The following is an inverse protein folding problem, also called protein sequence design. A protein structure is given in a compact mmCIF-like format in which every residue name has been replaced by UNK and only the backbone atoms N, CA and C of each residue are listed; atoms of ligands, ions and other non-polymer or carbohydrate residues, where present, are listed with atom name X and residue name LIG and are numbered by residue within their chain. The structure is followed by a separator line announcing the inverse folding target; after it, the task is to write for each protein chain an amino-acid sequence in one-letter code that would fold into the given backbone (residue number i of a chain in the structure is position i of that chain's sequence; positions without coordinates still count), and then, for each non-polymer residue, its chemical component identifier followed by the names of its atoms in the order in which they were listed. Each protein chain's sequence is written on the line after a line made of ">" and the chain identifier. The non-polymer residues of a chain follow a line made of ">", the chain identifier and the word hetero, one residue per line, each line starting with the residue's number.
data_IF_208025990343
#
_entry.id   IF_208025990343
#
_cell.length_a   1.000
_cell.length_b   1.000
_cell.length_c   1.000
_cell.angle_alpha   90.00
_cell.angle_beta   90.00
_cell.angle_gamma   90.00
#
_symmetry.space_group_name_H-M   'P 1'
#
loop_
_entity.id
_entity.type
_entity.pdbx_description
1 polymer ?
#
# COMPACT_ATOMS: atom_id res chain seq x y z
N UNK A 1 -37.82 26.57 1.14
CA UNK A 1 -37.70 24.98 1.10
C UNK A 1 -35.69 24.58 1.48
N UNK A 2 -35.55 24.50 2.74
CA UNK A 2 -34.51 24.27 3.58
C UNK A 2 -33.92 23.23 3.15
N UNK A 3 -33.56 22.43 1.98
CA UNK A 3 -32.77 21.00 1.99
C UNK A 3 -31.71 21.45 3.41
N UNK A 4 -31.79 20.38 4.07
CA UNK A 4 -31.06 20.35 5.74
C UNK A 4 -29.73 19.62 5.09
N UNK A 5 -28.72 20.61 5.37
CA UNK A 5 -26.83 20.00 5.61
C UNK A 5 -27.02 18.59 5.45
N UNK A 6 -27.60 17.92 6.80
CA UNK A 6 -27.61 16.71 7.18
C UNK A 6 -28.20 15.91 6.21
N UNK A 7 -29.01 16.38 5.36
CA UNK A 7 -29.30 15.36 3.90
C UNK A 7 -28.15 15.23 3.06
N UNK A 8 -27.33 16.17 2.60
CA UNK A 8 -26.42 15.93 1.81
C UNK A 8 -25.37 15.19 2.47
N UNK A 9 -25.16 15.36 3.96
CA UNK A 9 -23.79 14.56 4.70
C UNK A 9 -23.93 13.20 4.22
N UNK A 10 -25.74 12.93 5.00
CA UNK A 10 -25.78 11.54 4.63
C UNK A 10 -25.61 10.08 3.28
N UNK A 11 -26.09 11.60 2.45
CA UNK A 11 -26.16 10.68 0.83
C UNK A 11 -25.01 10.64 0.34
N UNK A 12 -24.06 11.63 0.82
CA UNK A 12 -22.23 11.76 0.52
C UNK A 12 -21.67 10.68 1.47
N UNK A 13 -22.01 9.84 2.72
CA UNK A 13 -21.54 9.14 3.02
C UNK A 13 -21.67 7.70 2.44
N UNK A 14 -23.27 7.84 2.13
CA UNK A 14 -24.05 6.84 1.38
C UNK A 14 -23.21 6.38 0.06
N UNK A 15 -23.21 7.11 -0.73
CA UNK A 15 -22.44 6.97 -2.05
C UNK A 15 -20.96 6.54 -2.12
N UNK A 16 -20.56 7.21 -1.28
CA UNK A 16 -18.49 6.27 -0.45
C UNK A 16 -19.10 4.95 -0.43
N UNK A 17 -19.66 4.62 0.62
CA UNK A 17 -19.85 3.35 0.91
C UNK A 17 -20.00 2.13 -0.14
N UNK A 18 -21.03 2.81 -1.06
CA UNK A 18 -21.62 1.99 -1.93
C UNK A 18 -20.61 2.24 -3.33
N UNK A 19 -19.78 2.90 -3.41
CA UNK A 19 -18.66 2.64 -4.78
C UNK A 19 -17.33 1.65 -4.51
N UNK A 20 -17.48 1.08 -2.68
CA UNK A 20 -16.75 0.99 -1.87
C UNK A 20 -17.12 -1.21 -2.37
N UNK A 21 -18.51 -1.38 -2.16
CA UNK A 21 -18.45 -2.46 -2.57
C UNK A 21 -18.34 -3.52 -4.07
N UNK A 22 -18.25 -2.49 -5.04
CA UNK A 22 -17.97 -2.39 -6.34
C UNK A 22 -16.70 -2.90 -6.83
N UNK A 23 -15.47 -2.60 -6.55
CA UNK A 23 -14.38 -3.32 -6.74
C UNK A 23 -14.14 -4.63 -6.14
N UNK A 24 -14.55 -5.63 -6.73
CA UNK A 24 -14.46 -6.75 -6.67
C UNK A 24 -12.44 -7.63 -5.90
N UNK A 25 -12.73 -7.89 -4.95
CA UNK A 25 -12.01 -9.22 -4.97
C UNK A 25 -12.14 -9.46 -3.51
N UNK A 26 -13.06 -10.72 -3.86
CA UNK A 26 -13.46 -11.46 -2.64
C UNK A 26 -12.73 -12.53 -2.43
N UNK A 27 -11.03 -12.30 -2.32
CA UNK A 27 -9.95 -12.91 -1.85
C UNK A 27 -8.89 -12.71 -0.57
N UNK A 28 -9.33 -11.19 -0.80
CA UNK A 28 -8.18 -9.81 0.33
C UNK A 28 -8.29 -9.86 1.69
N UNK A 29 -9.14 -10.78 2.58
CA UNK A 29 -8.91 -10.89 3.68
C UNK A 29 -8.87 -11.95 4.54
N UNK A 30 -8.08 -12.86 3.92
CA UNK A 30 -7.02 -13.85 5.24
C UNK A 30 -6.41 -12.98 6.38
N UNK A 31 -6.77 -13.65 7.27
CA UNK A 31 -5.87 -12.90 8.44
C UNK A 31 -4.68 -13.06 8.25
N UNK A 32 -3.96 -12.01 7.61
CA UNK A 32 -2.39 -12.16 6.97
C UNK A 32 -1.82 -11.49 8.23
N UNK A 33 -1.39 -12.32 9.54
CA UNK A 33 -0.63 -11.51 9.93
C UNK A 33 1.04 -11.95 9.72
N UNK A 34 1.72 -11.36 9.72
CA UNK A 34 3.23 -12.07 9.80
C UNK A 34 4.08 -11.34 8.40
N UNK A 35 4.88 -11.80 7.85
CA UNK A 35 5.25 -11.01 6.82
C UNK A 35 5.24 -11.67 5.63
N UNK A 36 4.84 -11.35 4.51
CA UNK A 36 4.61 -12.44 3.25
C UNK A 36 5.78 -11.72 1.86
N UNK A 37 5.95 -12.44 1.27
CA UNK A 37 6.86 -12.45 0.46
C UNK A 37 6.82 -12.69 -0.99
N UNK A 38 6.56 -11.57 -1.79
CA UNK A 38 6.30 -12.09 -3.14
C UNK A 38 7.12 -11.66 -4.74
N UNK A 39 7.55 -12.95 -5.47
CA UNK A 39 8.18 -12.81 -6.14
C UNK A 39 7.51 -12.33 -7.59
N UNK A 40 8.12 -11.24 -8.37
CA UNK A 40 7.31 -10.92 -9.65
C UNK A 40 8.65 -11.08 -10.60
N UNK A 41 8.59 -11.97 -11.33
CA UNK A 41 9.55 -12.06 -12.62
C UNK A 41 9.38 -10.45 -13.73
N UNK A 42 10.19 -9.91 -13.96
CA UNK A 42 10.46 -8.46 -14.90
C UNK A 42 10.90 -8.89 -16.00
N UNK A 43 12.28 -8.71 -16.03
CA UNK A 43 12.41 -9.04 -17.29
C UNK A 43 13.58 -10.59 -17.37
N UNK A 44 13.71 -11.60 -18.52
CA UNK A 44 14.88 -12.70 -18.46
C UNK A 44 16.20 -11.89 -18.38
N UNK A 45 17.12 -12.32 -18.26
CA UNK A 45 18.17 -12.20 -18.09
C UNK A 45 19.10 -13.34 -18.94
N UNK A 46 20.84 -13.20 -19.23
CA UNK A 46 21.24 -14.01 -20.06
C UNK A 46 21.98 -15.03 -18.60
N UNK A 47 21.81 -14.20 -17.60
CA UNK A 47 22.73 -14.74 -16.51
C UNK A 47 22.17 -16.68 -16.27
N UNK A 48 23.24 -17.16 -15.71
CA UNK A 48 23.21 -18.45 -15.22
C UNK A 48 23.75 -18.67 -14.06
N UNK A 49 22.89 -18.80 -12.76
CA UNK A 49 23.49 -19.55 -11.42
C UNK A 49 23.78 -20.49 -10.79
N UNK A 50 24.23 -21.41 -10.54
CA UNK A 50 24.62 -22.87 -10.60
C UNK A 50 24.16 -23.57 -11.90
N UNK A 51 24.47 -23.53 -12.85
CA UNK A 51 23.83 -24.05 -13.93
C UNK A 51 22.48 -23.84 -14.21
N UNK A 52 21.69 -22.84 -13.82
CA UNK A 52 20.70 -22.88 -14.17
C UNK A 52 20.50 -21.19 -14.67
N UNK A 53 19.32 -21.00 -15.63
CA UNK A 53 19.24 -19.43 -15.92
C UNK A 53 18.02 -18.92 -15.01
N UNK A 54 18.77 -17.49 -14.66
CA UNK A 54 18.18 -17.19 -13.53
C UNK A 54 17.63 -15.17 -14.33
N UNK A 55 15.98 -15.19 -13.92
CA UNK A 55 15.40 -13.91 -14.05
C UNK A 55 15.82 -12.71 -13.36
N UNK A 56 15.64 -11.76 -13.63
CA UNK A 56 15.60 -10.52 -12.63
C UNK A 56 14.25 -10.30 -12.23
N UNK A 57 14.00 -10.25 -11.11
CA UNK A 57 13.16 -10.10 -10.24
C UNK A 57 12.69 -8.96 -9.30
N UNK A 58 11.47 -8.50 -9.12
CA UNK A 58 11.48 -8.07 -7.75
C UNK A 58 10.50 -8.95 -6.20
N UNK A 59 11.29 -8.34 -5.74
CA UNK A 59 10.56 -9.24 -4.01
C UNK A 59 10.50 -8.17 -3.54
N UNK A 60 9.06 -8.09 -2.91
CA UNK A 60 8.05 -7.32 -2.41
C UNK A 60 8.08 -7.91 -0.97
N UNK A 61 8.25 -7.76 -0.10
CA UNK A 61 7.94 -7.81 1.41
C UNK A 61 6.83 -7.01 2.00
N UNK A 62 6.08 -7.69 2.28
CA UNK A 62 4.91 -7.14 3.05
C UNK A 62 4.70 -7.36 4.70
N UNK A 63 4.87 -6.76 5.47
CA UNK A 63 4.42 -6.80 7.10
C UNK A 63 2.85 -6.15 7.60
N UNK A 64 2.28 -7.42 7.91
CA UNK A 64 0.86 -7.59 7.93
C UNK A 64 0.29 -7.57 9.21
N UNK A 65 -0.29 -6.86 10.21
CA UNK A 65 -0.96 -6.27 11.18
C UNK A 65 -1.87 -6.15 10.78
N UNK A 66 -2.87 -7.61 10.97
CA UNK A 66 -4.43 -7.20 10.23
C UNK A 66 -4.34 -6.73 8.87
N UNK A 67 -3.70 -5.76 8.33
CA UNK A 67 -3.87 -4.67 7.05
C UNK A 67 -2.13 -4.70 7.27
N UNK A 68 -1.72 -4.10 6.06
CA UNK A 68 -0.70 -3.71 5.60
C UNK A 68 0.26 -2.68 6.21
N UNK A 69 1.16 -3.07 7.30
CA UNK A 69 1.57 -1.75 7.76
C UNK A 69 2.84 -0.96 7.19
N UNK A 70 3.60 -1.93 6.21
CA UNK A 70 4.76 -1.76 5.71
C UNK A 70 5.53 -2.49 4.39
N UNK A 71 5.87 -2.05 3.19
CA UNK A 71 5.81 -2.36 2.24
C UNK A 71 7.14 -2.27 1.31
N UNK A 72 8.11 -3.27 1.48
CA UNK A 72 9.57 -2.91 0.73
C UNK A 72 9.51 -3.43 -0.62
N UNK A 73 10.05 -3.02 -1.28
CA UNK A 73 10.57 -3.32 -2.54
C UNK A 73 12.26 -3.62 -2.82
N UNK A 74 12.82 -4.34 -2.96
CA UNK A 74 14.17 -4.85 -3.62
C UNK A 74 14.30 -5.87 -5.52
N UNK A 75 15.17 -4.86 -6.12
CA UNK A 75 15.43 -5.50 -7.39
C UNK A 75 16.32 -7.25 -6.88
N UNK A 76 16.27 -8.29 -7.18
CA UNK A 76 16.75 -9.58 -6.90
C UNK A 76 16.79 -10.34 -7.99
N UNK A 77 17.85 -11.19 -8.31
CA UNK A 77 17.87 -12.01 -9.38
C UNK A 77 17.19 -13.53 -8.86
N UNK A 78 16.44 -14.00 -9.56
CA UNK A 78 15.51 -15.43 -8.77
C UNK A 78 15.18 -16.33 -9.79
N UNK A 79 15.20 -17.13 -9.14
CA UNK A 79 14.10 -18.54 -10.05
C UNK A 79 12.97 -18.65 -9.02
N UNK A 80 11.65 -18.02 -10.28
CA UNK A 80 10.28 -18.05 -10.14
C UNK A 80 9.74 -19.50 -9.92
N UNK A 81 10.25 -20.85 -10.50
CA UNK A 81 9.89 -21.90 -10.16
C UNK A 81 10.35 -22.56 -8.76
N UNK A 82 11.30 -21.68 -8.17
CA UNK A 82 12.03 -22.91 -7.20
C UNK A 82 11.53 -21.38 -5.62
N UNK A 83 11.35 -20.27 -6.18
CA UNK A 83 11.21 -19.29 -5.11
C UNK A 83 12.46 -18.72 -4.80
N UNK A 84 13.48 -19.32 -4.95
CA UNK A 84 14.86 -18.96 -4.71
C UNK A 84 15.21 -17.33 -5.14
N UNK A 85 15.87 -16.76 -4.20
CA UNK A 85 16.68 -15.70 -4.80
C UNK A 85 18.06 -15.19 -4.46
N UNK A 86 18.70 -13.97 -5.14
CA UNK A 86 19.79 -13.84 -5.03
C UNK A 86 20.03 -12.53 -5.20
N UNK A 87 20.84 -11.95 -4.09
CA UNK A 87 20.64 -9.95 -4.18
C UNK A 87 22.03 -9.89 -5.53
N UNK A 88 21.57 -8.97 -6.30
CA UNK A 88 22.33 -8.26 -6.93
C UNK A 88 23.57 -7.82 -6.71
N UNK A 89 24.93 -8.12 -7.52
CA UNK A 89 26.28 -7.49 -7.02
C UNK A 89 26.23 -6.38 -7.00
N UNK A 90 27.14 -5.31 -6.17
CA UNK A 90 26.85 -4.29 -6.10
C UNK A 90 28.12 -3.35 -6.98
N UNK A 91 28.58 -2.40 -7.52
CA UNK A 91 29.64 -1.61 -7.86
C UNK A 91 30.25 -1.71 -9.14
N UNK A 92 31.68 -2.72 -9.20
CA UNK A 92 32.29 -2.72 -10.42
C UNK A 92 31.75 -4.26 -11.29
N UNK A 93 31.15 -5.01 -10.54
CA UNK A 93 30.94 -6.55 -10.71
C UNK A 93 29.43 -5.96 -11.58
N UNK A 94 28.27 -5.24 -10.73
CA UNK A 94 27.32 -4.87 -12.21
C UNK A 94 27.63 -4.14 -13.14
N UNK A 95 28.77 -3.55 -12.85
CA UNK A 95 29.13 -2.31 -13.91
C UNK A 95 29.33 -3.18 -15.51
N UNK A 96 30.04 -4.44 -15.01
CA UNK A 96 30.71 -5.52 -15.69
C UNK A 96 29.56 -6.17 -16.43
N UNK A 97 28.70 -6.85 -15.58
CA UNK A 97 27.82 -7.26 -16.35
C UNK A 97 26.70 -6.75 -16.90
N UNK A 98 26.85 -5.61 -16.85
CA UNK A 98 25.17 -4.31 -17.60
C UNK A 98 26.20 -4.47 -18.94
N UNK A 99 27.95 -4.31 -19.15
CA UNK A 99 28.34 -4.25 -20.20
C UNK A 99 28.16 -5.55 -20.63
N UNK A 100 28.33 -6.71 -20.53
CA UNK A 100 28.10 -7.97 -20.88
C UNK A 100 26.93 -8.36 -21.54
N UNK A 101 26.08 -7.52 -21.47
CA UNK A 101 24.77 -7.56 -22.15
C UNK A 101 23.84 -8.77 -21.08
N UNK A 102 24.11 -8.91 -20.05
CA UNK A 102 23.20 -9.58 -18.93
C UNK A 102 22.36 -9.22 -18.28
N UNK A 103 22.69 -7.97 -17.66
CA UNK A 103 21.64 -6.91 -16.74
C UNK A 103 21.60 -6.19 -17.77
N UNK A 104 20.37 -5.39 -18.11
CA UNK A 104 19.71 -4.19 -18.78
C UNK A 104 20.67 -2.94 -18.16
N UNK A 105 21.11 -2.01 -18.71
CA UNK A 105 21.59 -0.61 -18.26
C UNK A 105 20.85 0.43 -18.80
N UNK A 106 20.40 1.46 -18.13
CA UNK A 106 20.25 1.20 -16.50
C UNK A 106 19.72 0.14 -16.34
N UNK A 107 19.40 0.07 -14.90
CA UNK A 107 18.68 -1.04 -14.09
C UNK A 107 17.31 0.11 -13.83
N UNK A 108 16.03 -0.98 -14.32
CA UNK A 108 14.96 -0.13 -14.35
C UNK A 108 14.54 0.36 -13.32
N UNK A 109 14.07 1.66 -13.26
CA UNK A 109 13.64 2.09 -11.99
C UNK A 109 12.15 1.48 -11.79
N UNK A 110 11.99 0.74 -10.62
CA UNK A 110 10.46 0.54 -10.16
C UNK A 110 9.88 1.48 -10.04
N UNK A 111 9.00 1.56 -10.67
CA UNK A 111 7.35 2.44 -10.01
C UNK A 111 6.14 1.88 -9.47
N UNK A 112 6.35 2.10 -8.43
CA UNK A 112 4.51 1.38 -7.93
C UNK A 112 3.81 2.13 -7.94
N UNK A 113 2.56 1.39 -8.52
CA UNK A 113 1.54 2.24 -8.55
C UNK A 113 1.31 2.90 -7.46
N UNK A 114 0.17 3.36 -7.43
CA UNK A 114 -0.21 4.72 -6.26
C UNK A 114 -0.97 3.89 -5.58
N UNK A 115 -2.22 3.38 -5.93
CA UNK A 115 -2.83 2.34 -5.07
C UNK A 115 -2.48 1.33 -4.05
N UNK A 116 -0.97 0.54 -4.89
CA UNK A 116 -0.27 -0.22 -3.83
C UNK A 116 0.39 0.66 -2.68
N UNK A 117 0.76 1.63 -2.61
CA UNK A 117 0.61 2.41 -1.89
C UNK A 117 -0.38 2.77 -0.88
N UNK A 118 -1.26 3.67 -1.48
CA UNK A 118 -2.46 3.81 -0.89
C UNK A 118 -3.20 2.40 0.32
N UNK A 119 -2.81 1.18 -0.23
CA UNK A 119 -3.10 -0.11 0.46
C UNK A 119 -2.09 -0.25 1.41
N UNK A 120 -0.47 -0.23 0.87
CA UNK A 120 0.67 -0.19 2.06
C UNK A 120 -0.05 0.60 2.72
N UNK A 121 -0.25 2.03 2.75
CA UNK A 121 -0.43 2.85 4.08
C UNK A 121 -2.04 2.89 4.82
N UNK A 122 -2.99 1.68 4.47
CA UNK A 122 -4.37 1.65 4.77
C UNK A 122 -4.70 2.10 5.41
N UNK A 123 -3.81 1.22 7.17
CA UNK A 123 -3.72 1.38 8.87
C UNK A 123 -3.69 3.27 9.07
N UNK A 124 -2.32 3.44 8.48
CA UNK A 124 -2.20 4.66 8.88
C UNK A 124 -3.39 5.96 8.65
N UNK A 125 -3.78 5.87 7.05
CA UNK A 125 -4.88 6.46 6.74
C UNK A 125 -5.86 6.52 7.81
N UNK A 126 -6.71 5.09 7.79
CA UNK A 126 -7.68 5.01 9.12
C UNK A 126 -7.75 5.91 10.04
N UNK A 127 -6.13 5.51 10.67
CA UNK A 127 -5.92 6.36 11.99
C UNK A 127 -5.34 7.98 11.87
N UNK A 128 -5.41 8.35 10.79
CA UNK A 128 -5.09 9.73 10.72
C UNK A 128 -6.40 10.43 10.49
N UNK A 129 -7.61 9.38 9.67
CA UNK A 129 -9.11 9.94 9.10
C UNK A 129 -9.65 9.81 11.09
N UNK A 130 -9.60 8.94 12.04
CA UNK A 130 -10.40 8.52 12.84
C UNK A 130 -9.62 9.68 13.87
N UNK A 131 -8.14 9.97 14.23
CA UNK A 131 -8.16 11.14 14.78
C UNK A 131 -8.16 12.31 14.55
N UNK A 132 -8.12 12.61 13.27
CA UNK A 132 -9.47 14.22 12.86
C UNK A 132 -10.53 13.94 13.38
N UNK A 133 -11.22 12.81 12.84
CA UNK A 133 -12.45 12.83 13.52
C UNK A 133 -12.62 13.49 14.20
N UNK A 134 -12.27 12.74 15.62
CA UNK A 134 -11.93 12.66 17.04
C UNK A 134 -11.59 14.07 17.79
N UNK A 135 -10.61 14.67 17.16
CA UNK A 135 -10.07 15.89 17.14
C UNK A 135 -11.51 16.97 16.79
N UNK A 136 -11.95 16.74 15.91
CA UNK A 136 -13.00 18.25 15.29
C UNK A 136 -14.40 17.22 15.89
N UNK A 137 -14.61 16.55 16.44
CA UNK A 137 -15.75 16.31 17.57
C UNK A 137 -15.63 16.84 18.52
N UNK A 138 -14.25 16.67 19.14
CA UNK A 138 -14.47 17.44 20.25
C UNK A 138 -14.36 19.10 20.36
N UNK A 139 -13.68 19.51 20.10
CA UNK A 139 -13.67 21.01 19.57
C UNK A 139 -15.16 21.41 19.21
N UNK A 140 -16.37 20.63 18.33
CA UNK A 140 -17.34 21.08 17.82
C UNK A 140 -17.93 21.18 19.24
N UNK A 141 -18.35 19.34 19.54
CA UNK A 141 -19.01 19.50 20.80
C UNK A 141 -19.28 19.93 21.96
N UNK A 142 -18.14 20.93 22.13
CA UNK A 142 -18.14 21.84 23.81
C UNK A 142 -19.00 23.32 23.52
N UNK A 143 -19.54 23.39 22.26
CA UNK A 143 -20.12 24.47 21.48
C UNK A 143 -21.62 24.32 22.13
N UNK A 144 -21.74 23.39 22.09
CA UNK A 144 -24.01 22.93 22.14
C UNK A 144 -24.37 23.11 23.93
N UNK A 145 -23.13 23.31 24.76
CA UNK A 145 -23.78 23.23 26.06
C UNK A 145 -23.86 24.56 27.45
N UNK A 146 -23.43 25.89 26.32
CA UNK A 146 -23.21 26.68 26.39
C UNK A 146 -24.69 27.88 26.65
N UNK A 147 -25.19 27.09 24.92
CA UNK A 147 -26.45 27.49 24.72
C UNK A 147 -27.64 27.30 25.51
N UNK A 148 -27.79 26.00 25.97
CA UNK A 148 -28.50 25.16 26.79
C UNK A 148 -28.83 26.38 28.09
N UNK A 149 -27.83 26.86 28.45
CA UNK A 149 -27.34 27.08 29.78
C UNK A 149 -28.46 28.34 30.63
N UNK A 150 -28.29 29.67 29.00
CA UNK A 150 -28.65 30.46 29.06
C UNK A 150 -30.44 30.97 28.69
N UNK A 151 -31.07 29.35 27.60
CA UNK A 151 -32.25 29.27 28.02
C UNK A 151 -33.05 29.03 28.85
N UNK A 152 -32.51 28.78 30.07
CA UNK A 152 -33.26 28.49 31.50
C UNK A 152 -32.98 29.35 32.37
N UNK A 153 -32.45 30.91 32.33
CA UNK A 153 -31.99 31.35 32.95
C UNK A 153 -32.77 33.40 31.99
N UNK A 154 -33.93 32.88 31.20
CA UNK A 154 -34.50 34.25 30.68
C UNK A 154 -35.70 33.11 30.80
#
# INVERSE_FOLDING_TARGET
>A
MTLSIKAFATAAIISVAVLSASTGQADAARYRFGTDESLTAYAKTGMTHELKPVDLCYKTKTINVFAPVYTSDEMVLCDVSKKTYWPIPTGERLKTLQRAGLLPNPLPAYTRPLLDYLFGFSLWIALAGFGLFAGISVIFGSRSQEDSASEQTA
#
